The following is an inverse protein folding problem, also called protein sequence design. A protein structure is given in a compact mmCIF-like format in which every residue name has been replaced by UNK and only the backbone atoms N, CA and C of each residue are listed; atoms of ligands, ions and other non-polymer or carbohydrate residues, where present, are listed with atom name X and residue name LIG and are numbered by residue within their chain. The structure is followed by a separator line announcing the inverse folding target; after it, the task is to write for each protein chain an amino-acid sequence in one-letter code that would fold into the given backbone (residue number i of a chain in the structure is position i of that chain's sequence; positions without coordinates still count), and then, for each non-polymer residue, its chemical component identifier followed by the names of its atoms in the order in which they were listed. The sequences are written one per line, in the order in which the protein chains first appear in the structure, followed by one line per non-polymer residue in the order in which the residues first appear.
data_IF_365420087191
#
_entry.id   IF_365420087191
#
_cell.length_a   1.000
_cell.length_b   1.000
_cell.length_c   1.000
_cell.angle_alpha   90.00
_cell.angle_beta   90.00
_cell.angle_gamma   90.00
#
_symmetry.space_group_name_H-M   'P 1'
#
loop_
_entity.id
_entity.type
_entity.pdbx_description
1 polymer ?
#
# COMPACT_ATOMS: atom_id res chain seq x y z
N UNK A 1 -26.67 26.42 -10.15
CA UNK A 1 -25.61 27.11 -11.11
C UNK A 1 -24.51 26.09 -10.85
N UNK A 2 -24.84 26.22 -12.69
CA UNK A 2 -24.54 25.23 -12.95
C UNK A 2 -22.61 25.05 -13.43
N UNK A 3 -21.72 24.72 -13.11
CA UNK A 3 -20.41 24.28 -13.15
C UNK A 3 -20.65 22.71 -14.36
N UNK A 4 -20.09 23.49 -15.74
CA UNK A 4 -20.21 22.85 -16.78
C UNK A 4 -18.51 22.25 -16.84
N UNK A 5 -18.23 20.84 -16.68
CA UNK A 5 -17.29 19.72 -16.58
C UNK A 5 -17.03 19.62 -17.93
N UNK A 6 -16.60 20.49 -18.90
CA UNK A 6 -16.13 20.20 -20.26
C UNK A 6 -15.72 19.15 -20.68
N UNK A 7 -16.36 18.31 -21.37
CA UNK A 7 -15.73 16.99 -22.28
C UNK A 7 -14.55 17.80 -23.35
N UNK A 8 -13.16 17.64 -22.76
CA UNK A 8 -11.93 17.89 -23.61
C UNK A 8 -12.07 16.58 -24.43
N UNK A 9 -12.37 16.99 -26.13
CA UNK A 9 -12.10 16.29 -26.80
C UNK A 9 -10.99 16.59 -27.60
N UNK A 10 -9.90 15.70 -27.85
CA UNK A 10 -8.82 15.92 -28.77
C UNK A 10 -8.85 17.09 -30.00
N UNK A 11 -9.84 17.57 -30.42
CA UNK A 11 -9.77 18.77 -31.24
C UNK A 11 -9.99 19.90 -30.21
N UNK A 12 -10.25 20.23 -28.94
CA UNK A 12 -10.34 21.17 -28.36
C UNK A 12 -9.11 21.65 -27.71
N UNK A 13 -8.73 20.27 -27.24
CA UNK A 13 -7.30 20.69 -26.40
C UNK A 13 -6.14 21.43 -27.48
N UNK A 14 -6.24 20.65 -29.27
CA UNK A 14 -5.33 21.44 -30.12
C UNK A 14 -5.92 22.83 -30.04
N UNK A 15 -7.33 23.37 -30.03
CA UNK A 15 -7.66 24.53 -30.21
C UNK A 15 -7.23 25.43 -29.29
N UNK A 16 -7.13 25.05 -27.57
CA UNK A 16 -6.28 25.77 -27.17
C UNK A 16 -5.10 25.89 -26.83
N UNK A 17 -4.30 25.88 -27.93
CA UNK A 17 -3.03 25.77 -27.95
C UNK A 17 -2.61 26.98 -28.80
N UNK A 18 -3.52 26.85 -29.85
CA UNK A 18 -2.90 28.10 -30.75
C UNK A 18 -2.96 29.56 -30.30
N UNK A 19 -1.91 29.67 -29.25
CA UNK A 19 -1.41 30.97 -29.34
C UNK A 19 -0.06 31.31 -29.89
N UNK A 20 0.17 30.70 -30.75
CA UNK A 20 1.35 31.15 -31.48
C UNK A 20 1.42 32.63 -32.03
N UNK A 21 2.21 33.23 -32.48
CA UNK A 21 2.22 34.68 -32.61
C UNK A 21 1.96 34.73 -34.32
N UNK A 22 1.26 35.55 -34.53
CA UNK A 22 1.27 36.11 -35.59
C UNK A 22 2.66 37.12 -35.82
N UNK A 23 3.43 36.79 -35.79
CA UNK A 23 4.85 37.33 -36.41
C UNK A 23 5.84 37.21 -37.31
N UNK A 24 5.56 36.43 -38.50
CA UNK A 24 6.79 36.42 -39.16
C UNK A 24 6.61 34.93 -40.35
N UNK A 25 6.54 35.19 -41.98
CA UNK A 25 6.19 33.83 -42.54
C UNK A 25 7.35 33.18 -42.96
N UNK A 26 8.21 32.20 -42.01
CA UNK A 26 9.07 31.49 -41.60
C UNK A 26 8.89 30.42 -41.73
N UNK A 27 9.55 29.44 -42.26
CA UNK A 27 9.32 27.76 -42.27
C UNK A 27 9.72 27.76 -40.92
N UNK A 28 9.54 26.55 -39.78
CA UNK A 28 9.96 26.79 -38.88
C UNK A 28 11.25 25.56 -38.52
N UNK A 29 12.40 25.93 -38.05
CA UNK A 29 13.64 25.33 -38.26
C UNK A 29 13.24 23.95 -37.68
N UNK A 30 14.08 22.66 -38.65
CA UNK A 30 13.71 21.48 -38.02
C UNK A 30 14.10 21.35 -36.50
N UNK A 31 15.10 22.20 -36.10
CA UNK A 31 15.41 22.02 -34.37
C UNK A 31 13.96 22.06 -33.41
N UNK A 32 13.22 23.36 -33.65
CA UNK A 32 11.83 23.72 -33.27
C UNK A 32 10.75 22.92 -33.63
N UNK A 33 10.77 22.20 -34.44
CA UNK A 33 9.38 21.43 -34.59
C UNK A 33 10.55 19.77 -34.03
N UNK A 34 11.29 19.74 -33.74
CA UNK A 34 11.67 18.53 -32.60
C UNK A 34 11.96 18.65 -31.30
N UNK A 35 11.88 20.00 -30.77
CA UNK A 35 11.60 20.82 -29.58
C UNK A 35 10.29 20.58 -29.25
N UNK A 36 9.24 21.02 -29.78
CA UNK A 36 7.91 20.48 -29.79
C UNK A 36 7.46 19.18 -29.58
N UNK A 37 7.92 18.42 -30.30
CA UNK A 37 7.81 17.11 -30.17
C UNK A 37 8.22 16.46 -29.05
N UNK A 38 9.47 16.88 -28.49
CA UNK A 38 9.67 16.28 -27.34
C UNK A 38 9.08 17.22 -26.25
N UNK A 39 8.91 18.39 -26.13
CA UNK A 39 7.52 18.48 -25.23
C UNK A 39 6.17 17.82 -25.06
N UNK A 40 6.15 17.52 -26.04
CA UNK A 40 4.54 16.63 -26.14
C UNK A 40 4.80 15.06 -25.82
N UNK A 41 5.90 14.78 -26.16
CA UNK A 41 6.69 13.18 -25.36
C UNK A 41 6.54 13.23 -23.95
N UNK A 42 7.53 14.36 -23.05
CA UNK A 42 7.16 14.82 -21.92
C UNK A 42 5.35 14.68 -21.23
N UNK A 43 4.41 14.33 -21.88
CA UNK A 43 2.85 14.76 -21.63
C UNK A 43 2.27 13.21 -21.06
N UNK A 44 3.41 12.45 -22.33
CA UNK A 44 2.51 10.96 -22.29
C UNK A 44 1.96 10.07 -20.74
N UNK A 45 1.53 9.56 -20.51
CA UNK A 45 1.29 8.22 -19.37
C UNK A 45 2.67 7.19 -19.40
N UNK A 46 3.15 7.36 -17.91
CA UNK A 46 4.58 5.85 -18.21
C UNK A 46 3.56 4.70 -18.78
N UNK A 47 2.19 4.66 -18.00
CA UNK A 47 1.38 3.05 -17.66
C UNK A 47 -0.20 3.57 -18.22
N UNK A 48 -0.53 2.88 -18.53
CA UNK A 48 -2.18 2.87 -18.66
C UNK A 48 -2.80 1.57 -18.06
N UNK A 49 -3.61 0.94 -17.07
CA UNK A 49 -4.09 -0.04 -17.12
C UNK A 49 -5.74 0.17 -17.77
N UNK A 50 -6.06 -0.85 -18.48
CA UNK A 50 -7.15 -1.25 -18.85
C UNK A 50 -7.78 -2.41 -18.94
N UNK A 51 -9.08 -2.35 -19.21
CA UNK A 51 -10.24 -3.68 -18.98
C UNK A 51 -9.84 -3.78 -17.52
N UNK A 52 -10.27 -2.91 -16.43
CA UNK A 52 -10.26 -2.37 -14.99
C UNK A 52 -11.89 -2.60 -14.95
N UNK A 53 -12.00 -3.12 -13.67
CA UNK A 53 -13.35 -2.30 -12.68
C UNK A 53 -12.82 -1.27 -11.93
N UNK A 54 -12.85 -0.02 -12.19
CA UNK A 54 -12.08 1.16 -11.15
C UNK A 54 -13.02 1.53 -10.32
N UNK A 55 -12.80 1.27 -8.82
CA UNK A 55 -13.89 2.42 -8.32
C UNK A 55 -12.83 3.46 -7.52
N UNK A 56 -13.53 4.81 -8.06
CA UNK A 56 -12.80 5.89 -8.07
C UNK A 56 -12.81 6.79 -6.69
N UNK A 57 -13.45 6.40 -5.80
CA UNK A 57 -14.42 7.15 -4.58
C UNK A 57 -14.59 8.42 -4.97
N UNK A 58 -15.50 8.39 -6.14
CA UNK A 58 -15.35 10.19 -6.96
C UNK A 58 -16.99 9.64 -7.33
N UNK A 59 -17.93 10.51 -6.83
CA UNK A 59 -19.47 10.57 -7.30
C UNK A 59 -19.49 11.14 -9.08
N UNK A 60 -18.50 11.69 -9.20
CA UNK A 60 -18.79 12.34 -10.46
C UNK A 60 -18.45 11.09 -12.11
N UNK A 61 -17.52 10.20 -11.05
CA UNK A 61 -17.21 9.01 -12.29
C UNK A 61 -17.18 7.71 -11.15
N UNK A 62 -18.18 7.37 -10.97
CA UNK A 62 -18.71 6.10 -10.08
C UNK A 62 -18.12 4.53 -10.64
N UNK A 63 -17.71 4.74 -11.58
CA UNK A 63 -17.04 3.57 -12.34
C UNK A 63 -16.13 4.07 -13.58
N UNK A 64 -15.16 3.37 -13.55
CA UNK A 64 -14.43 3.51 -14.56
C UNK A 64 -13.75 2.03 -14.81
N UNK A 65 -13.62 2.00 -16.56
CA UNK A 65 -12.35 0.98 -16.89
C UNK A 65 -10.99 0.43 -17.22
N UNK A 66 -10.71 1.86 -16.76
CA UNK A 66 -9.40 2.67 -17.37
C UNK A 66 -8.76 3.38 -16.86
N UNK A 67 -7.29 3.80 -16.41
CA UNK A 67 -6.78 5.40 -15.81
C UNK A 67 -5.42 5.33 -16.53
N UNK A 68 -5.02 6.18 -16.60
CA UNK A 68 -3.72 6.57 -17.17
C UNK A 68 -2.83 7.35 -16.00
N UNK A 69 -1.41 6.49 -15.79
CA UNK A 69 -0.79 7.42 -14.87
C UNK A 69 0.81 7.84 -15.26
N UNK A 70 1.35 9.45 -14.85
CA UNK A 70 2.53 9.65 -14.79
C UNK A 70 3.37 9.71 -13.24
N UNK A 71 4.37 9.72 -13.26
CA UNK A 71 5.22 9.26 -11.79
C UNK A 71 4.47 8.99 -10.96
N UNK A 72 4.00 9.88 -10.14
CA UNK A 72 3.07 9.55 -8.76
C UNK A 72 1.61 9.89 -9.20
N UNK A 73 1.29 10.35 -9.97
CA UNK A 73 -0.16 11.04 -10.51
C UNK A 73 -1.15 10.54 -11.15
N UNK A 74 -2.31 10.08 -11.13
CA UNK A 74 -3.34 9.62 -12.39
C UNK A 74 -3.73 11.14 -13.36
N UNK A 75 -3.26 11.15 -14.72
CA UNK A 75 -3.52 11.55 -15.65
C UNK A 75 -5.04 11.83 -15.77
N UNK A 76 -5.32 10.48 -15.93
CA UNK A 76 -6.95 9.95 -16.41
C UNK A 76 -7.17 9.28 -15.36
N UNK A 77 -8.61 8.75 -15.64
CA UNK A 77 -9.29 7.98 -15.34
C UNK A 77 -10.61 7.88 -16.22
N UNK A 78 -11.32 7.13 -16.56
CA UNK A 78 -12.39 6.70 -17.62
C UNK A 78 -12.36 5.47 -18.09
N UNK A 79 -13.33 5.66 -19.48
CA UNK A 79 -13.47 4.32 -20.78
C UNK A 79 -12.37 3.98 -21.14
N UNK A 80 -12.06 2.76 -21.25
CA UNK A 80 -10.70 2.27 -21.84
C UNK A 80 -10.60 2.79 -22.99
N UNK A 81 -11.64 3.03 -24.17
CA UNK A 81 -11.53 3.72 -25.53
C UNK A 81 -10.87 4.95 -25.32
N UNK A 82 -11.32 5.78 -24.17
CA UNK A 82 -10.59 7.65 -23.73
C UNK A 82 -9.12 7.41 -23.44
N UNK A 83 -9.06 6.42 -22.94
CA UNK A 83 -7.93 6.61 -21.87
C UNK A 83 -6.46 5.72 -22.53
N UNK A 84 -6.98 4.90 -23.39
CA UNK A 84 -6.24 4.32 -24.22
C UNK A 84 -5.60 5.19 -25.51
N UNK A 85 -6.62 6.04 -25.94
CA UNK A 85 -6.33 7.34 -26.77
C UNK A 85 -5.36 8.07 -26.33
N UNK A 86 -4.61 8.55 -25.13
CA UNK A 86 -3.76 9.36 -24.59
C UNK A 86 -2.09 8.75 -24.58
N UNK A 87 -2.16 7.34 -24.83
CA UNK A 87 -0.92 6.17 -25.20
C UNK A 87 0.44 6.81 -25.91
N UNK A 88 1.66 7.56 -25.24
CA UNK A 88 2.39 7.47 -26.37
C UNK A 88 3.75 6.17 -26.82
N UNK A 89 4.21 6.49 -27.58
CA UNK A 89 5.30 5.47 -28.21
C UNK A 89 5.96 4.12 -26.87
N UNK A 90 6.23 5.56 -25.19
CA UNK A 90 7.28 4.61 -24.42
C UNK A 90 5.86 4.17 -23.32
N UNK A 91 4.43 4.60 -23.46
CA UNK A 91 3.89 4.57 -22.67
C UNK A 91 3.69 2.63 -22.61
N UNK A 92 3.60 1.85 -20.92
CA UNK A 92 3.39 0.48 -21.01
C UNK A 92 1.77 0.57 -20.56
N UNK A 93 1.29 -0.18 -21.52
CA UNK A 93 -0.24 -1.09 -21.41
C UNK A 93 -0.42 -2.08 -20.75
N UNK A 94 -1.36 -2.21 -19.21
CA UNK A 94 -1.17 -3.21 -18.87
C UNK A 94 -3.04 -3.38 -18.29
N UNK A 95 -3.33 -4.95 -19.13
CA UNK A 95 -4.51 -5.68 -19.22
C UNK A 95 -4.87 -5.77 -17.90
N UNK A 96 -5.49 -5.32 -17.35
CA UNK A 96 -6.45 -5.84 -16.06
C UNK A 96 -7.16 -7.13 -15.86
N UNK A 97 -7.44 -7.66 -17.28
CA UNK A 97 -8.18 -8.94 -17.08
C UNK A 97 -9.52 -8.52 -16.30
N UNK A 98 -10.44 -7.69 -16.56
CA UNK A 98 -11.11 -7.63 -15.27
C UNK A 98 -11.57 -7.23 -13.88
N UNK A 99 -10.30 -7.29 -13.27
CA UNK A 99 -9.81 -7.45 -12.04
C UNK A 99 -10.45 -6.16 -11.52
N UNK A 100 -10.92 -5.74 -10.08
CA UNK A 100 -11.34 -5.05 -9.61
C UNK A 100 -10.15 -4.12 -9.14
N UNK A 101 -10.17 -2.65 -9.23
CA UNK A 101 -8.76 -1.74 -8.71
C UNK A 101 -9.92 -0.70 -7.97
N UNK A 102 -9.18 -0.51 -6.29
CA UNK A 102 -9.53 0.32 -5.85
C UNK A 102 -8.63 1.03 -4.99
N UNK A 103 -8.64 2.49 -4.74
CA UNK A 103 -7.92 3.22 -3.87
C UNK A 103 -7.10 2.71 -3.18
N UNK A 104 -5.58 2.65 -2.85
CA UNK A 104 -5.04 2.31 -1.92
C UNK A 104 -5.75 2.22 -0.20
N UNK A 105 -5.60 1.39 0.49
CA UNK A 105 -5.74 1.83 2.11
C UNK A 105 -5.36 2.85 3.01
N UNK A 106 -5.65 3.43 3.45
CA UNK A 106 -5.34 4.58 3.66
C UNK A 106 -5.80 4.26 5.68
N UNK A 107 -4.69 3.64 6.31
CA UNK A 107 -4.74 3.52 7.84
C UNK A 107 -4.22 4.91 8.82
N UNK A 108 -5.55 5.53 8.79
CA UNK A 108 -5.34 6.91 9.61
C UNK A 108 -4.58 6.93 11.20
N UNK A 109 -4.57 5.89 11.86
CA UNK A 109 -4.17 5.72 12.86
C UNK A 109 -3.86 4.27 13.19
N UNK A 110 -2.17 4.02 13.02
CA UNK A 110 -1.95 2.33 13.48
C UNK A 110 -0.80 2.69 14.33
N UNK A 111 -0.04 1.61 14.94
CA UNK A 111 1.12 1.43 15.56
C UNK A 111 2.71 0.79 15.06
N UNK A 112 3.06 1.01 13.92
CA UNK A 112 3.88 0.07 13.47
C UNK A 112 4.67 -0.17 14.05
N UNK A 113 5.44 0.50 14.50
CA UNK A 113 6.62 0.39 15.56
C UNK A 113 6.60 -0.94 16.61
N UNK A 114 5.18 -0.30 17.35
CA UNK A 114 5.08 -1.12 18.36
C UNK A 114 4.26 -2.91 17.80
N UNK A 115 4.00 -3.17 17.02
CA UNK A 115 3.02 -4.16 15.88
C UNK A 115 4.88 -4.92 15.24
N UNK A 116 5.21 -4.36 14.91
CA UNK A 116 6.62 -4.47 14.44
C UNK A 116 7.23 -5.23 15.55
N UNK A 117 7.83 -4.57 16.79
CA UNK A 117 9.01 -5.07 17.57
C UNK A 117 8.12 -6.32 18.43
N UNK A 118 6.65 -6.49 18.01
CA UNK A 118 5.77 -7.48 18.66
C UNK A 118 6.49 -8.92 17.99
N UNK A 119 6.04 -8.54 16.63
CA UNK A 119 5.97 -10.00 15.79
C UNK A 119 7.85 -10.19 15.15
N UNK A 120 8.68 -9.08 15.00
CA UNK A 120 9.80 -9.47 15.43
C UNK A 120 10.94 -9.61 16.46
N UNK A 121 10.34 -9.26 17.69
CA UNK A 121 11.52 -9.26 18.93
C UNK A 121 10.60 -10.00 19.86
N UNK A 122 9.19 -10.13 19.00
CA UNK A 122 8.77 -10.90 20.98
C UNK A 122 8.40 -11.98 20.62
N UNK A 123 8.18 -12.80 21.22
CA UNK A 123 7.46 -14.50 21.32
C UNK A 123 5.55 -13.81 20.80
N UNK A 124 5.64 -14.62 20.26
CA UNK A 124 3.43 -14.72 20.04
C UNK A 124 3.11 -15.89 20.41
N UNK A 125 2.64 -15.50 21.54
CA UNK A 125 2.31 -16.69 22.60
C UNK A 125 0.72 -16.67 22.48
N UNK A 126 0.20 -16.80 20.96
CA UNK A 126 -1.29 -17.36 20.47
C UNK A 126 -1.15 -18.94 20.16
N UNK A 127 -0.67 -19.43 20.88
CA UNK A 127 -0.75 -21.46 21.15
C UNK A 127 -1.89 -21.49 22.04
N UNK A 128 -1.90 -23.21 21.75
CA UNK A 128 -2.64 -23.52 23.05
C UNK A 128 -2.59 -24.70 24.03
N UNK A 129 -1.18 -24.24 24.53
CA UNK A 129 -1.06 -24.80 25.70
C UNK A 129 0.23 -24.21 26.78
N UNK A 130 0.02 -24.30 27.89
CA UNK A 130 1.16 -23.54 28.56
C UNK A 130 2.80 -24.26 28.11
N UNK A 131 2.95 -25.34 27.92
CA UNK A 131 4.08 -26.07 27.50
C UNK A 131 4.48 -25.36 26.16
N UNK A 132 3.78 -25.47 25.20
CA UNK A 132 4.11 -25.13 23.80
C UNK A 132 4.61 -23.63 24.23
N UNK A 133 4.21 -22.43 25.05
CA UNK A 133 4.24 -21.31 25.24
C UNK A 133 5.88 -20.92 25.73
N UNK A 134 5.97 -22.33 26.95
CA UNK A 134 7.37 -22.05 27.46
C UNK A 134 8.08 -22.63 26.44
N UNK A 135 7.91 -23.58 25.75
CA UNK A 135 9.16 -24.04 24.68
C UNK A 135 9.47 -22.83 23.56
N UNK A 136 8.81 -21.86 22.98
CA UNK A 136 8.45 -20.61 22.39
C UNK A 136 9.59 -19.63 23.07
N UNK A 137 9.23 -19.63 24.49
CA UNK A 137 10.05 -18.66 25.12
C UNK A 137 11.44 -19.14 25.72
N UNK A 138 11.60 -20.56 25.57
CA UNK A 138 13.05 -20.76 25.84
C UNK A 138 13.97 -21.04 24.58
N UNK A 139 13.34 -21.12 23.32
CA UNK A 139 13.85 -20.58 21.71
C UNK A 139 14.13 -19.39 22.02
N UNK A 140 13.48 -18.31 22.10
CA UNK A 140 13.85 -16.86 22.40
C UNK A 140 14.98 -16.50 23.22
N UNK A 141 15.15 -16.98 24.31
CA UNK A 141 15.81 -17.04 25.34
C UNK A 141 17.31 -17.75 24.92
N UNK A 142 17.11 -19.02 24.45
CA UNK A 142 18.55 -19.54 23.69
C UNK A 142 19.06 -18.37 22.86
N UNK A 143 18.35 -17.46 21.93
CA UNK A 143 19.19 -16.22 20.97
C UNK A 143 19.15 -15.24 21.41
N UNK A 144 19.15 -14.98 23.20
CA UNK A 144 18.90 -13.85 23.82
C UNK A 144 19.71 -13.65 24.87
N UNK A 145 21.00 -12.85 25.11
CA UNK A 145 22.26 -12.88 25.89
C UNK A 145 21.32 -12.64 27.30
N UNK A 146 22.18 -13.84 28.22
CA UNK A 146 21.79 -13.95 29.28
C UNK A 146 21.52 -12.75 30.60
N UNK A 147 20.43 -12.50 31.13
CA UNK A 147 19.48 -11.48 31.80
C UNK A 147 19.39 -10.39 30.50
N UNK A 148 19.14 -10.42 29.77
CA UNK A 148 18.12 -9.53 28.71
C UNK A 148 16.70 -10.25 29.34
N UNK A 149 15.82 -9.11 28.65
CA UNK A 149 14.50 -9.62 28.40
C UNK A 149 14.06 -10.31 27.50
N UNK A 150 13.43 -11.43 27.62
CA UNK A 150 11.87 -12.50 27.11
C UNK A 150 10.63 -12.02 27.18
N UNK A 151 10.44 -11.18 26.25
CA UNK A 151 9.10 -10.85 26.24
C UNK A 151 8.52 -11.32 25.38
N UNK A 152 6.98 -11.89 25.75
CA UNK A 152 5.75 -12.13 24.59
C UNK A 152 4.44 -11.29 24.94
N UNK A 153 3.65 -11.44 23.58
CA UNK A 153 2.30 -11.05 23.40
C UNK A 153 1.72 -12.22 22.76
N UNK A 154 0.05 -11.61 22.86
CA UNK A 154 -1.10 -12.33 22.35
C UNK A 154 -1.39 -13.73 23.09
N UNK A 155 -0.69 -14.14 24.36
CA UNK A 155 -1.33 -14.69 25.55
C UNK A 155 -2.89 -14.75 25.67
N UNK A 156 -3.38 -15.96 25.84
CA UNK A 156 -4.89 -15.84 25.62
C UNK A 156 -5.08 -16.96 26.78
N UNK A 157 -5.47 -16.95 28.21
CA UNK A 157 -5.62 -17.91 28.60
C UNK A 157 -7.01 -19.15 28.25
N UNK A 158 -7.46 -18.37 28.01
CA UNK A 158 -9.21 -19.15 27.63
C UNK A 158 -8.55 -20.41 26.24
N UNK A 159 -7.31 -20.30 26.04
CA UNK A 159 -7.48 -21.04 24.51
C UNK A 159 -6.43 -22.60 24.87
N UNK A 160 -5.80 -22.11 26.49
CA UNK A 160 -4.80 -23.07 26.79
C UNK A 160 -5.77 -24.55 27.14
N UNK A 161 -5.33 -25.83 26.21
CA UNK A 161 -5.49 -27.10 26.67
C UNK A 161 -5.86 -28.13 28.20
N UNK A 162 -5.19 -27.46 28.90
CA UNK A 162 -4.80 -27.47 30.06
C UNK A 162 -6.12 -27.06 31.27
N UNK A 163 -6.86 -26.25 30.43
CA UNK A 163 -7.66 -25.71 31.59
C UNK A 163 -7.01 -24.58 32.55
N UNK A 164 -6.28 -24.84 32.67
CA UNK A 164 -5.40 -23.79 33.67
C UNK A 164 -4.50 -22.94 33.26
N UNK A 165 -4.76 -21.48 33.37
CA UNK A 165 -3.56 -20.55 33.07
C UNK A 165 -1.49 -20.92 32.70
N UNK A 166 -1.07 -20.32 32.08
CA UNK A 166 0.08 -20.39 32.29
C UNK A 166 0.35 -19.67 33.58
N UNK A 167 1.72 -20.01 34.66
CA UNK A 167 2.57 -19.60 35.90
C UNK A 167 3.79 -19.40 35.69
N UNK A 168 4.49 -19.35 36.42
CA UNK A 168 5.69 -18.66 36.82
C UNK A 168 6.49 -20.27 36.61
N UNK A 169 6.19 -21.27 37.08
CA UNK A 169 6.73 -22.48 37.34
C UNK A 169 6.80 -23.16 35.93
N UNK A 170 6.13 -22.70 35.15
CA UNK A 170 5.89 -23.35 33.78
C UNK A 170 7.46 -22.69 33.01
N UNK A 171 7.28 -21.01 33.44
CA UNK A 171 8.34 -20.38 32.75
C UNK A 171 9.77 -20.79 33.03
N UNK A 172 9.78 -20.50 34.63
CA UNK A 172 10.96 -20.97 35.17
C UNK A 172 12.10 -22.07 34.58
N UNK A 173 11.06 -23.11 34.68
CA UNK A 173 11.70 -24.51 34.39
C UNK A 173 12.18 -24.69 33.17
N UNK A 174 11.69 -23.46 31.67
CA UNK A 174 13.00 -23.84 30.89
C UNK A 174 13.49 -22.51 30.60
N UNK A 175 13.02 -21.04 31.62
CA UNK A 175 13.90 -20.28 31.39
C UNK A 175 14.37 -19.49 32.38
N UNK A 176 15.25 -19.96 33.19
CA UNK A 176 15.31 -19.73 34.49
C UNK A 176 16.46 -18.86 34.55
N UNK A 177 17.15 -17.78 33.55
CA UNK A 177 18.22 -17.33 33.67
C UNK A 177 17.89 -15.80 32.82
N UNK A 178 16.69 -15.88 32.24
CA UNK A 178 15.96 -14.53 31.96
C UNK A 178 14.89 -14.05 33.05
N UNK A 179 14.72 -12.04 33.05
CA UNK A 179 13.60 -11.75 33.21
C UNK A 179 12.34 -11.98 31.79
N UNK A 180 11.32 -12.72 32.23
CA UNK A 180 10.47 -12.85 31.47
C UNK A 180 9.37 -11.97 31.88
N UNK A 181 8.36 -11.44 30.55
CA UNK A 181 6.96 -10.89 30.62
C UNK A 181 6.34 -11.55 29.63
N UNK A 182 5.40 -12.10 30.12
CA UNK A 182 4.02 -13.11 29.05
C UNK A 182 2.94 -11.63 29.00
N UNK A 183 2.49 -11.02 28.07
CA UNK A 183 1.34 -9.83 28.03
C UNK A 183 0.38 -10.73 27.50
N UNK A 184 -0.99 -10.88 28.46
CA UNK A 184 -1.94 -11.56 28.00
C UNK A 184 -2.96 -10.18 26.59
N UNK A 185 -3.51 -11.05 25.84
CA UNK A 185 -3.95 -10.17 24.30
C UNK A 185 -4.53 -8.93 25.06
N UNK A 186 -5.45 -8.91 26.08
CA UNK A 186 -6.48 -8.35 26.26
C UNK A 186 -5.92 -6.80 27.20
N UNK A 187 -4.87 -7.05 27.42
CA UNK A 187 -3.94 -5.20 27.61
C UNK A 187 -3.56 -5.72 29.57
N UNK A 188 -4.42 -5.87 30.01
CA UNK A 188 -4.06 -5.03 31.78
C UNK A 188 -3.59 -6.26 32.37
N UNK A 189 -3.48 -7.39 31.91
CA UNK A 189 -2.90 -9.15 32.28
C UNK A 189 -1.61 -9.69 32.25
N UNK A 190 -0.80 -9.77 32.80
CA UNK A 190 0.80 -10.05 32.72
C UNK A 190 1.08 -11.50 33.54
N UNK A 191 1.65 -12.43 32.42
CA UNK A 191 2.87 -13.99 33.51
C UNK A 191 3.98 -13.11 33.59
N UNK A 192 4.69 -13.32 34.59
CA UNK A 192 6.36 -12.90 34.92
C UNK A 192 6.50 -13.64 35.72
#
# INVERSE_FOLDING_TARGET
MEDVVRKLSRRKFIGSSSALAAAGLGLPTQAALAQSAALLQDAAPDYIVTNARVFTSDNSIPSAEAFAVKGDRFLAVGSSDDIQGLAGRSTEIIDAEGMFVAPGFIDAHSHPSGAGVNELVQVNADLRSASSIAEALQERANATPQGQWVQAFKYDDTKLSEGRPLNRDDIDALVPNHPVVVRHRGGPTSVR
#
